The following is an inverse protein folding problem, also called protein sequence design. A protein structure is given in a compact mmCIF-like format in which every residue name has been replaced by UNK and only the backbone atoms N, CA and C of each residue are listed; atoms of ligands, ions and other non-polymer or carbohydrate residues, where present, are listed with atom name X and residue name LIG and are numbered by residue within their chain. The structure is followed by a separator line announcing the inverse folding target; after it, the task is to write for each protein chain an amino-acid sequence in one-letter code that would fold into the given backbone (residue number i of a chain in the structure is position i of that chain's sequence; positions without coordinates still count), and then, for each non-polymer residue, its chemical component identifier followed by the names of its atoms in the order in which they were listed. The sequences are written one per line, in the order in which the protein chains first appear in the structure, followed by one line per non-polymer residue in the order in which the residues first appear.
data_IF_725659298882
#
_entry.id   IF_725659298882
#
_cell.length_a   1.000
_cell.length_b   1.000
_cell.length_c   1.000
_cell.angle_alpha   90.00
_cell.angle_beta   90.00
_cell.angle_gamma   90.00
#
_symmetry.space_group_name_H-M   'P 1'
#
loop_
_entity.id
_entity.type
_entity.pdbx_description
1 polymer ?
#
# COMPACT_ATOMS: atom_id res chain seq x y z
N UNK A 1 3.42 -32.20 43.58
CA UNK A 1 3.71 -32.53 44.74
C UNK A 1 2.73 -32.15 45.99
N UNK A 2 2.36 -32.91 46.84
CA UNK A 2 1.55 -33.09 47.84
C UNK A 2 0.06 -31.91 48.06
N UNK A 3 -0.71 -32.78 48.18
CA UNK A 3 -2.07 -33.01 49.28
C UNK A 3 -2.30 -32.15 50.34
N UNK A 4 -3.34 -31.67 50.53
CA UNK A 4 -4.30 -32.77 51.62
C UNK A 4 -5.18 -32.27 51.72
N UNK A 5 -6.24 -33.51 51.65
CA UNK A 5 -7.68 -33.51 52.34
C UNK A 5 -7.67 -33.89 53.95
N UNK A 6 -8.97 -32.76 54.30
CA UNK A 6 -9.26 -33.84 55.56
C UNK A 6 -10.91 -33.28 55.78
N UNK A 7 -11.60 -34.79 55.86
CA UNK A 7 -13.07 -34.67 55.80
C UNK A 7 -13.26 -34.58 57.57
N UNK A 8 -14.13 -34.58 58.21
CA UNK A 8 -15.17 -35.21 59.20
C UNK A 8 -16.21 -34.27 59.43
N UNK A 9 -17.38 -34.96 59.46
CA UNK A 9 -17.69 -36.07 59.82
C UNK A 9 -18.31 -36.00 61.67
N UNK A 10 -19.88 -35.93 61.61
CA UNK A 10 -20.71 -36.44 62.74
C UNK A 10 -20.98 -35.69 64.03
N UNK A 11 -22.08 -35.38 64.56
CA UNK A 11 -23.14 -36.37 64.39
C UNK A 11 -24.64 -36.21 65.21
N UNK A 12 -25.06 -36.96 65.27
CA UNK A 12 -26.86 -36.83 65.73
C UNK A 12 -27.14 -36.52 67.11
N UNK A 13 -28.10 -36.26 67.71
CA UNK A 13 -29.02 -36.56 68.94
C UNK A 13 -29.99 -35.89 68.89
N UNK A 14 -31.36 -37.05 68.83
CA UNK A 14 -32.58 -37.05 68.89
C UNK A 14 -32.73 -36.38 70.67
N UNK A 15 -33.79 -35.89 70.96
CA UNK A 15 -34.79 -35.79 72.63
C UNK A 15 -35.81 -35.12 72.26
N UNK A 16 -36.93 -36.06 71.78
CA UNK A 16 -38.57 -35.94 72.11
C UNK A 16 -38.81 -35.15 73.78
N UNK A 17 -39.42 -34.58 74.03
CA UNK A 17 -40.60 -34.86 75.33
C UNK A 17 -41.64 -34.03 75.06
N UNK A 18 -42.94 -34.73 75.05
CA UNK A 18 -44.39 -34.19 75.20
C UNK A 18 -44.79 -33.30 76.57
N UNK A 19 -45.94 -32.77 76.05
CA UNK A 19 -46.40 -32.36 77.01
C UNK A 19 -47.53 -30.87 77.69
N UNK A 20 -48.46 -30.80 76.83
CA UNK A 20 -49.57 -30.83 77.64
C UNK A 20 -49.80 -28.94 77.32
N UNK A 21 -51.19 -29.18 77.07
CA UNK A 21 -52.83 -28.12 76.67
C UNK A 21 -52.92 -26.90 78.23
N UNK A 22 -53.26 -25.94 77.95
CA UNK A 22 -54.15 -25.08 78.27
C UNK A 22 -54.07 -23.66 77.33
N UNK A 23 -55.35 -23.67 76.86
CA UNK A 23 -56.77 -22.46 76.82
C UNK A 23 -55.93 -21.32 77.66
N UNK A 24 -56.06 -20.20 77.33
CA UNK A 24 -56.91 -19.00 76.64
C UNK A 24 -56.37 -17.86 76.06
N UNK A 25 -57.07 -17.11 75.69
CA UNK A 25 -57.12 -15.85 75.66
C UNK A 25 -56.97 -14.65 74.22
N UNK A 26 -57.22 -14.39 73.58
CA UNK A 26 -57.34 -13.45 72.63
C UNK A 26 -56.24 -11.97 73.06
N UNK A 27 -55.40 -11.61 72.51
CA UNK A 27 -54.74 -10.21 72.27
C UNK A 27 -54.14 -9.79 70.52
N UNK A 28 -55.16 -9.20 70.06
CA UNK A 28 -54.84 -9.10 68.37
C UNK A 28 -53.67 -8.07 68.94
N UNK A 29 -52.12 -8.66 68.13
CA UNK A 29 -51.03 -7.76 68.11
C UNK A 29 -50.85 -7.75 66.98
N UNK A 30 -51.07 -6.76 66.26
CA UNK A 30 -50.53 -6.13 64.63
C UNK A 30 -49.63 -6.25 64.43
N UNK A 31 -48.72 -7.32 63.55
CA UNK A 31 -47.70 -7.22 63.31
C UNK A 31 -47.58 -6.80 62.29
N UNK A 32 -47.21 -5.01 62.62
CA UNK A 32 -46.24 -4.42 61.46
C UNK A 32 -44.75 -5.64 60.91
N UNK A 33 -45.46 -6.03 59.46
CA UNK A 33 -44.04 -6.37 58.80
C UNK A 33 -43.50 -5.66 58.27
N UNK A 34 -42.54 -4.95 58.82
CA UNK A 34 -41.01 -4.28 58.61
C UNK A 34 -40.36 -4.67 56.84
N UNK A 35 -41.39 -4.00 55.59
CA UNK A 35 -40.91 -4.19 54.79
C UNK A 35 -39.77 -3.94 54.86
N UNK A 36 -38.62 -4.37 54.65
CA UNK A 36 -37.08 -4.31 54.34
C UNK A 36 -37.29 -3.94 53.09
N UNK A 37 -37.01 -3.03 52.77
CA UNK A 37 -36.73 -2.48 51.12
C UNK A 37 -35.40 -2.73 50.92
N UNK A 38 -35.32 -3.71 50.15
CA UNK A 38 -34.16 -4.04 49.44
C UNK A 38 -33.14 -2.90 48.60
N UNK A 39 -32.13 -2.10 49.01
CA UNK A 39 -31.83 -1.03 48.03
C UNK A 39 -31.61 -1.73 46.51
N UNK A 40 -32.03 -1.09 45.45
CA UNK A 40 -31.48 -1.48 44.34
C UNK A 40 -30.85 -0.40 43.82
N UNK A 41 -30.22 -0.72 43.53
CA UNK A 41 -28.96 0.52 42.29
C UNK A 41 -29.96 0.16 41.30
N UNK A 42 -30.03 1.38 40.72
CA UNK A 42 -30.59 1.64 39.51
C UNK A 42 -29.44 2.13 38.31
N UNK A 43 -28.90 1.75 37.22
CA UNK A 43 -28.29 1.98 36.59
C UNK A 43 -28.88 2.78 34.96
N UNK A 44 -28.52 4.23 34.83
CA UNK A 44 -29.48 4.52 33.74
C UNK A 44 -28.70 3.93 32.33
N UNK A 45 -29.53 3.06 31.47
CA UNK A 45 -28.55 2.79 30.73
C UNK A 45 -28.52 3.75 29.25
N UNK A 46 -27.93 3.94 28.91
CA UNK A 46 -27.56 4.50 27.83
C UNK A 46 -27.26 3.97 26.59
N UNK A 47 -28.33 4.26 25.32
CA UNK A 47 -27.91 3.87 23.75
C UNK A 47 -26.86 4.36 23.30
N UNK A 48 -25.54 3.70 23.04
CA UNK A 48 -24.18 3.92 22.64
C UNK A 48 -23.92 3.69 21.65
N UNK A 49 -24.04 4.02 20.34
CA UNK A 49 -23.92 3.22 18.68
C UNK A 49 -22.36 2.92 18.80
N UNK A 50 -22.64 1.90 18.95
CA UNK A 50 -20.84 1.02 18.77
C UNK A 50 -20.49 0.90 17.37
N UNK A 51 -19.13 1.38 16.66
CA UNK A 51 -18.57 1.20 15.41
C UNK A 51 -18.46 0.17 14.95
N UNK A 52 -19.12 -0.77 14.02
CA UNK A 52 -19.18 -2.30 14.02
C UNK A 52 -17.69 -2.10 12.82
N UNK A 53 -16.86 -2.40 13.40
CA UNK A 53 -14.80 -2.15 13.12
C UNK A 53 -14.63 -3.70 12.80
N UNK A 54 -13.99 -4.12 11.53
CA UNK A 54 -13.04 -4.87 11.31
C UNK A 54 -11.53 -5.02 10.83
N UNK A 55 -10.85 -5.45 11.74
CA UNK A 55 -9.36 -5.77 11.47
C UNK A 55 -8.69 -6.75 10.21
N UNK A 56 -8.52 -6.39 9.74
CA UNK A 56 -7.79 -6.84 8.61
C UNK A 56 -6.19 -7.15 8.30
N UNK A 57 -5.16 -8.31 8.47
CA UNK A 57 -4.05 -8.34 7.85
C UNK A 57 -3.68 -7.91 6.79
N UNK A 58 -2.46 -6.98 5.64
CA UNK A 58 -2.19 -6.68 4.70
C UNK A 58 -0.42 -6.22 5.20
N UNK A 59 0.18 -6.80 3.95
CA UNK A 59 1.55 -6.27 3.65
C UNK A 59 1.73 -4.89 2.97
N UNK A 60 2.18 -3.91 3.31
CA UNK A 60 2.36 -2.73 2.58
C UNK A 60 3.23 -3.01 1.48
N UNK A 61 2.79 -2.53 -0.07
CA UNK A 61 3.33 -2.64 -1.05
C UNK A 61 3.59 -1.13 -1.61
N UNK A 62 4.37 -1.11 -2.53
CA UNK A 62 4.81 0.14 -3.41
C UNK A 62 3.72 0.85 -4.69
N UNK A 63 3.03 1.93 -4.04
CA UNK A 63 2.47 2.30 -5.60
C UNK A 63 2.73 1.79 -6.88
N UNK A 64 3.79 1.81 -7.42
CA UNK A 64 4.36 1.65 -8.60
C UNK A 64 5.72 0.97 -8.52
N UNK A 65 6.33 0.10 -9.14
CA UNK A 65 7.74 -0.56 -9.23
C UNK A 65 7.81 -0.21 -10.77
N UNK A 66 8.95 0.32 -11.01
CA UNK A 66 9.79 0.21 -12.40
C UNK A 66 10.63 -0.20 -12.28
N UNK A 67 11.31 -1.34 -13.48
CA UNK A 67 12.47 -1.67 -14.10
C UNK A 67 13.05 -0.87 -14.92
N UNK A 68 14.22 0.27 -14.48
CA UNK A 68 14.74 0.96 -15.36
C UNK A 68 16.19 -0.16 -16.15
N UNK A 69 16.15 -0.09 -17.69
CA UNK A 69 17.07 -0.93 -18.40
C UNK A 69 17.17 0.08 -19.48
N UNK A 70 18.67 -0.23 -20.15
CA UNK A 70 18.50 -0.04 -21.64
C UNK A 70 18.06 -0.93 -22.49
N UNK A 71 17.61 -0.88 -24.08
CA UNK A 71 16.71 -1.57 -24.89
C UNK A 71 17.43 -2.89 -25.24
N UNK A 72 19.07 -2.46 -25.38
CA UNK A 72 19.88 -2.61 -26.19
C UNK A 72 21.41 -2.93 -25.55
N UNK A 73 21.80 -4.24 -25.41
CA UNK A 73 23.35 -4.57 -24.70
C UNK A 73 24.35 -3.04 -25.26
N UNK A 74 24.91 -2.66 -23.40
CA UNK A 74 25.62 -1.48 -23.90
C UNK A 74 26.59 -1.21 -22.44
N UNK A 75 28.00 -0.92 -22.32
CA UNK A 75 28.51 -0.60 -21.78
C UNK A 75 27.98 0.40 -20.35
N UNK A 76 27.83 0.22 -19.22
CA UNK A 76 28.00 0.91 -18.30
C UNK A 76 29.10 2.15 -17.58
N UNK A 77 28.85 3.13 -18.23
CA UNK A 77 29.86 4.61 -18.50
C UNK A 77 29.86 5.42 -16.92
N UNK A 78 28.43 5.69 -16.48
CA UNK A 78 28.68 6.26 -15.60
C UNK A 78 27.29 6.00 -14.50
N UNK A 79 27.17 5.53 -13.38
CA UNK A 79 26.36 5.77 -12.23
C UNK A 79 26.16 6.61 -11.68
N UNK A 80 25.11 7.68 -11.37
CA UNK A 80 24.65 8.70 -10.44
C UNK A 80 23.65 8.40 -9.19
N UNK A 81 23.29 7.14 -9.13
CA UNK A 81 22.37 6.74 -7.78
C UNK A 81 22.81 5.64 -7.21
N UNK A 82 22.57 5.57 -6.14
CA UNK A 82 22.61 3.91 -5.34
C UNK A 82 21.44 3.65 -4.51
N UNK A 83 21.48 2.50 -4.07
CA UNK A 83 20.52 1.88 -3.62
C UNK A 83 19.76 2.53 -1.89
N UNK A 84 18.71 3.11 -2.19
CA UNK A 84 18.22 3.69 -1.14
C UNK A 84 18.17 5.40 -1.24
N UNK A 85 18.87 6.02 -2.61
CA UNK A 85 18.73 7.30 -2.71
C UNK A 85 17.12 7.61 -3.16
N UNK A 86 16.90 8.90 -2.95
CA UNK A 86 15.06 9.06 -3.45
C UNK A 86 15.73 9.53 -5.36
N UNK A 87 15.01 9.44 -6.22
CA UNK A 87 14.85 10.00 -7.47
C UNK A 87 13.78 10.63 -8.42
N UNK A 88 13.83 12.01 -8.79
CA UNK A 88 12.87 12.56 -9.47
C UNK A 88 12.36 11.92 -10.43
N UNK A 89 10.98 12.18 -11.56
CA UNK A 89 10.80 11.38 -12.15
C UNK A 89 11.55 12.47 -13.67
N UNK A 90 12.03 11.73 -14.67
CA UNK A 90 13.42 12.66 -15.60
C UNK A 90 13.95 12.81 -14.89
N UNK A 91 14.60 12.34 -13.82
CA UNK A 91 16.25 12.12 -13.13
C UNK A 91 17.04 11.38 -14.11
N UNK A 92 18.26 11.83 -14.43
CA UNK A 92 19.35 10.69 -14.64
C UNK A 92 20.08 10.34 -13.74
N UNK A 93 19.47 8.32 -13.94
CA UNK A 93 20.20 7.55 -12.85
C UNK A 93 21.58 6.67 -13.45
N UNK A 94 21.59 6.59 -14.91
CA UNK A 94 22.69 6.37 -15.09
C UNK A 94 23.51 7.10 -16.65
N UNK A 95 24.21 6.83 -17.06
CA UNK A 95 25.00 6.54 -18.89
C UNK A 95 25.32 5.62 -19.37
N UNK A 96 24.58 5.07 -20.04
CA UNK A 96 25.61 4.15 -20.86
C UNK A 96 27.10 4.55 -21.86
N UNK A 97 27.46 3.98 -22.57
CA UNK A 97 28.21 4.17 -23.77
C UNK A 97 28.07 4.71 -24.58
N UNK A 98 28.35 6.20 -24.98
CA UNK A 98 27.98 7.26 -26.17
C UNK A 98 28.71 7.17 -27.28
N UNK A 99 29.01 6.35 -27.15
CA UNK A 99 29.93 6.22 -28.95
C UNK A 99 29.04 6.29 -29.90
N UNK A 100 27.99 5.26 -30.08
CA UNK A 100 27.29 5.58 -30.91
C UNK A 100 26.45 6.79 -30.91
N UNK A 101 25.54 7.77 -29.96
CA UNK A 101 25.35 8.00 -29.79
C UNK A 101 25.89 9.73 -30.10
N UNK A 102 27.37 9.77 -30.16
CA UNK A 102 28.53 11.41 -30.84
C UNK A 102 27.83 11.04 -32.01
N UNK A 103 28.42 9.31 -32.62
CA UNK A 103 28.20 9.47 -34.21
C UNK A 103 26.66 10.06 -34.84
N UNK A 104 25.45 9.28 -34.53
CA UNK A 104 24.34 9.41 -34.51
C UNK A 104 23.99 11.11 -34.60
N UNK A 105 24.04 11.86 -33.46
CA UNK A 105 23.93 13.15 -33.45
C UNK A 105 24.78 13.92 -34.57
N UNK A 106 26.13 13.54 -35.11
CA UNK A 106 26.81 14.42 -36.09
C UNK A 106 26.03 14.14 -37.37
N UNK A 107 25.70 13.24 -37.48
CA UNK A 107 25.05 12.23 -38.66
C UNK A 107 23.68 13.65 -38.56
N UNK A 108 22.69 13.64 -37.91
CA UNK A 108 21.67 14.51 -37.53
C UNK A 108 22.09 16.05 -37.50
N UNK A 109 22.98 16.19 -37.24
CA UNK A 109 23.45 17.75 -37.55
C UNK A 109 23.94 17.88 -39.06
N UNK A 110 24.24 17.08 -39.83
CA UNK A 110 24.86 17.04 -41.06
C UNK A 110 23.30 17.22 -41.86
N UNK A 111 21.99 16.29 -41.87
CA UNK A 111 20.81 16.46 -42.16
C UNK A 111 19.96 17.03 -41.93
N UNK A 112 20.33 18.09 -40.79
CA UNK A 112 19.23 19.19 -40.43
C UNK A 112 20.14 20.44 -41.12
N UNK A 113 20.98 20.37 -41.44
CA UNK A 113 21.54 21.43 -42.26
C UNK A 113 21.22 21.58 -43.87
N UNK A 114 21.52 20.15 -44.14
CA UNK A 114 20.83 19.76 -45.97
C UNK A 114 19.69 19.77 -46.03
N UNK A 115 18.91 19.66 -45.16
CA UNK A 115 17.19 19.61 -45.00
C UNK A 115 16.76 21.22 -44.95
N UNK A 116 17.46 22.04 -44.23
CA UNK A 116 17.63 23.54 -44.09
C UNK A 116 17.85 24.13 -45.05
N UNK A 117 19.21 23.76 -46.11
CA UNK A 117 19.43 24.22 -47.68
C UNK A 117 18.39 24.01 -48.55
N UNK A 118 17.69 22.43 -48.51
CA UNK A 118 16.84 22.00 -49.60
C UNK A 118 15.09 22.76 -49.30
N UNK A 119 14.98 22.69 -48.17
CA UNK A 119 13.57 23.96 -47.59
C UNK A 119 13.94 25.33 -47.91
N UNK A 120 15.00 25.67 -47.93
CA UNK A 120 14.97 27.37 -48.48
C UNK A 120 15.11 27.60 -50.14
N UNK A 121 15.51 26.43 -51.06
CA UNK A 121 15.56 26.32 -52.17
C UNK A 121 13.46 25.69 -52.81
N UNK A 122 13.05 24.61 -52.16
CA UNK A 122 11.97 24.28 -51.82
C UNK A 122 11.09 25.85 -52.35
N UNK A 123 11.19 26.51 -51.11
CA UNK A 123 10.29 27.87 -50.85
C UNK A 123 10.56 28.79 -52.27
N UNK A 124 11.86 28.65 -52.71
CA UNK A 124 11.85 29.94 -54.06
C UNK A 124 12.03 29.08 -55.22
N UNK A 125 11.34 27.54 -55.12
CA UNK A 125 11.21 27.27 -56.76
C UNK A 125 12.81 26.39 -57.20
N UNK A 126 13.33 26.26 -56.31
CA UNK A 126 15.04 25.23 -56.80
C UNK A 126 14.95 24.22 -56.88
N UNK A 127 14.14 23.40 -56.33
CA UNK A 127 13.86 21.95 -55.66
C UNK A 127 12.53 21.30 -56.37
N UNK A 128 12.54 20.50 -57.05
CA UNK A 128 11.02 19.44 -56.78
C UNK A 128 10.44 19.28 -55.31
N UNK A 129 9.49 19.18 -55.46
CA UNK A 129 8.57 18.44 -54.19
C UNK A 129 9.31 17.24 -53.77
N UNK A 130 9.50 16.22 -55.10
CA UNK A 130 9.90 15.01 -54.62
C UNK A 130 11.59 14.88 -54.23
N UNK A 131 12.19 15.43 -54.25
CA UNK A 131 12.97 16.07 -53.83
C UNK A 131 13.68 16.59 -52.44
N UNK A 132 12.51 17.55 -52.00
CA UNK A 132 12.40 17.89 -50.59
C UNK A 132 11.76 17.23 -49.79
N UNK A 133 10.67 16.30 -50.28
CA UNK A 133 9.62 15.39 -49.81
C UNK A 133 10.96 14.13 -49.31
N UNK A 134 11.57 13.49 -50.26
CA UNK A 134 12.69 12.51 -50.17
C UNK A 134 13.48 13.28 -48.85
N UNK A 135 14.28 14.20 -48.52
CA UNK A 135 15.27 14.87 -47.68
C UNK A 135 14.73 14.87 -46.10
N UNK A 136 13.10 15.45 -46.05
CA UNK A 136 12.48 15.61 -44.80
C UNK A 136 12.38 14.32 -44.50
N UNK A 137 12.14 13.36 -45.14
CA UNK A 137 11.72 11.62 -44.44
C UNK A 137 13.26 11.04 -44.31
N UNK A 138 14.46 11.65 -44.73
CA UNK A 138 16.01 11.45 -44.10
C UNK A 138 16.17 11.95 -43.19
N UNK A 139 15.98 13.13 -43.13
CA UNK A 139 16.07 14.01 -41.79
C UNK A 139 14.98 13.18 -40.99
N UNK A 140 14.11 13.07 -40.63
CA UNK A 140 13.12 12.83 -39.73
C UNK A 140 13.65 11.62 -38.98
N UNK A 141 13.89 10.41 -40.47
CA UNK A 141 14.36 8.99 -39.85
C UNK A 141 15.89 9.10 -38.70
N UNK A 142 16.68 10.18 -39.26
CA UNK A 142 18.06 10.15 -38.73
C UNK A 142 17.92 10.91 -37.37
N UNK A 143 16.49 12.04 -37.45
CA UNK A 143 16.15 12.65 -36.20
C UNK A 143 15.64 10.96 -34.87
N UNK A 144 14.69 10.22 -35.55
CA UNK A 144 14.27 9.20 -34.79
C UNK A 144 15.33 8.07 -34.47
N UNK A 145 16.04 7.93 -35.25
CA UNK A 145 16.98 7.03 -34.86
C UNK A 145 18.14 7.73 -33.63
N UNK A 146 18.61 8.76 -33.50
CA UNK A 146 19.45 9.87 -32.47
C UNK A 146 18.20 9.63 -31.43
N UNK A 147 17.04 10.02 -31.13
CA UNK A 147 16.17 9.88 -30.15
C UNK A 147 16.81 8.66 -29.26
N UNK A 148 16.36 7.37 -30.26
CA UNK A 148 15.99 5.96 -29.97
C UNK A 148 17.38 6.23 -29.27
N UNK A 149 18.41 6.38 -29.80
CA UNK A 149 19.94 6.21 -28.90
C UNK A 149 20.14 7.31 -28.11
N UNK A 150 19.75 8.23 -27.24
CA UNK A 150 19.81 9.29 -26.78
C UNK A 150 18.86 8.25 -25.61
N UNK A 151 17.55 7.61 -25.41
CA UNK A 151 16.76 7.39 -25.02
C UNK A 151 17.42 5.77 -24.09
N UNK A 152 18.46 5.33 -25.03
CA UNK A 152 19.09 4.08 -24.23
C UNK A 152 20.97 4.67 -23.83
N UNK A 153 21.28 5.41 -24.17
CA UNK A 153 22.52 5.98 -23.79
C UNK A 153 22.32 6.64 -22.30
N UNK A 154 21.23 7.68 -22.41
CA UNK A 154 20.92 8.33 -20.82
C UNK A 154 19.80 7.88 -20.06
N UNK A 155 20.12 7.19 -19.35
CA UNK A 155 18.44 6.57 -18.55
C UNK A 155 17.70 7.28 -17.30
N UNK A 156 16.71 7.53 -17.29
CA UNK A 156 16.48 7.99 -16.70
C UNK A 156 15.03 7.80 -15.92
N UNK A 157 14.46 7.70 -14.40
CA UNK A 157 13.83 7.44 -14.08
C UNK A 157 12.71 8.07 -14.16
N UNK A 158 11.58 6.94 -14.66
CA UNK A 158 9.90 7.20 -15.63
C UNK A 158 9.22 8.12 -14.26
N UNK A 159 9.46 7.65 -13.08
CA UNK A 159 8.64 8.06 -11.77
C UNK A 159 9.80 8.59 -10.58
N UNK A 160 9.00 9.32 -10.05
CA UNK A 160 9.87 9.87 -8.20
C UNK A 160 9.68 8.36 -7.66
N UNK A 161 10.43 8.16 -6.98
CA UNK A 161 10.48 7.18 -6.07
C UNK A 161 12.06 7.01 -5.14
N UNK A 162 11.92 5.75 -4.56
CA UNK A 162 13.39 5.32 -4.38
C UNK A 162 14.07 3.90 -5.11
N UNK A 163 15.19 4.38 -5.20
CA UNK A 163 16.03 3.28 -5.43
C UNK A 163 15.92 1.60 -4.63
N UNK A 164 15.48 0.74 -5.05
CA UNK A 164 15.64 -0.93 -4.22
C UNK A 164 16.14 -1.62 -4.78
N UNK A 165 17.25 -1.82 -5.58
CA UNK A 165 17.75 -2.43 -6.34
C UNK A 165 18.66 -1.88 -7.23
N UNK A 166 20.11 -2.40 -7.44
CA UNK A 166 21.29 -1.77 -8.28
C UNK A 166 21.91 -3.49 -8.50
N UNK A 167 21.60 -3.98 -10.08
CA UNK A 167 22.07 -5.05 -10.17
C UNK A 167 23.47 -5.17 -10.90
N UNK A 168 24.18 -3.92 -11.30
CA UNK A 168 25.41 -3.66 -11.88
C UNK A 168 26.18 -2.36 -11.45
N UNK A 169 27.37 -2.49 -11.89
CA UNK A 169 28.45 -1.55 -11.63
C UNK A 169 28.88 -0.78 -12.59
N UNK A 170 29.86 0.18 -12.55
CA UNK A 170 30.27 1.16 -13.70
C UNK A 170 31.25 0.30 -14.09
N UNK A 171 31.44 0.08 -15.67
CA UNK A 171 31.93 -0.60 -16.43
C UNK A 171 31.74 -1.68 -17.05
N UNK A 172 30.67 -2.60 -16.06
CA UNK A 172 29.93 -3.88 -16.50
C UNK A 172 29.36 -3.16 -18.00
N UNK A 173 28.77 -4.99 -18.50
CA UNK A 173 28.16 -4.89 -19.81
C UNK A 173 26.75 -5.00 -18.71
N UNK A 174 25.80 -3.86 -19.81
CA UNK A 174 23.90 -4.56 -19.79
C UNK A 174 23.86 -6.04 -19.96
N UNK A 175 23.28 -7.35 -19.81
CA UNK A 175 23.15 -8.80 -20.38
C UNK A 175 21.83 -8.78 -19.95
N UNK A 176 20.64 -7.85 -19.18
CA UNK A 176 19.16 -8.03 -19.42
C UNK A 176 18.34 -8.47 -18.28
N UNK A 177 19.07 -7.55 -17.50
CA UNK A 177 18.32 -7.56 -15.74
C UNK A 177 18.16 -5.65 -15.69
N UNK A 178 17.22 -5.55 -15.16
CA UNK A 178 17.28 -3.83 -14.98
C UNK A 178 18.51 -3.40 -14.02
N UNK A 179 18.96 -2.71 -14.70
CA UNK A 179 19.59 -2.06 -14.47
C UNK A 179 19.64 -1.34 -12.20
N UNK A 180 18.05 -0.64 -12.51
CA UNK A 180 17.65 -0.42 -11.63
C UNK A 180 16.07 -0.88 -11.13
N UNK A 181 15.58 -0.76 -10.07
CA UNK A 181 14.29 -1.20 -9.71
C UNK A 181 14.27 0.21 -8.85
N UNK A 182 13.15 0.86 -9.24
CA UNK A 182 12.51 2.10 -8.61
C UNK A 182 11.39 2.02 -7.89
N UNK A 183 11.34 2.05 -6.48
CA UNK A 183 9.41 2.09 -6.16
C UNK A 183 9.11 3.45 -5.63
N UNK A 184 7.76 3.58 -6.12
CA UNK A 184 7.00 4.55 -5.39
C UNK A 184 6.73 4.24 -3.93
N UNK A 185 7.12 4.95 -3.28
CA UNK A 185 6.71 5.17 -2.36
C UNK A 185 5.63 6.14 -0.85
N UNK A 186 5.35 7.15 -1.97
CA UNK A 186 4.80 8.10 -1.48
C UNK A 186 3.81 8.06 -2.71
N UNK A 187 2.74 7.62 -2.66
CA UNK A 187 1.86 6.92 -1.58
C UNK A 187 2.18 5.45 -1.57
N UNK A 188 1.83 4.91 -0.54
CA UNK A 188 1.92 3.55 -0.80
C UNK A 188 0.49 2.99 -0.98
N UNK A 189 0.53 1.62 -1.42
CA UNK A 189 -0.81 0.88 -1.41
C UNK A 189 -1.14 0.05 -0.24
N UNK A 190 -2.15 -0.79 0.02
CA UNK A 190 -2.23 -2.07 0.55
C UNK A 190 -3.51 -2.84 -0.26
N UNK A 191 -3.35 -4.62 -0.42
CA UNK A 191 -4.28 -5.06 -0.44
C UNK A 191 -4.70 -5.66 0.76
N UNK A 192 -6.02 -5.51 0.61
CA UNK A 192 -6.73 -5.92 1.78
C UNK A 192 -7.80 -7.03 1.46
N UNK A 193 -7.91 -8.50 1.99
CA UNK A 193 -9.05 -9.63 1.56
C UNK A 193 -9.83 -9.09 2.57
N UNK A 194 -10.93 -8.73 2.16
CA UNK A 194 -12.48 -8.78 2.45
C UNK A 194 -13.46 -10.02 2.62
N UNK A 195 -14.29 -10.18 3.78
CA UNK A 195 -15.08 -11.19 3.48
C UNK A 195 -16.42 -10.64 2.72
N UNK A 196 -16.75 -11.22 2.16
CA UNK A 196 -18.03 -11.48 1.05
C UNK A 196 -19.25 -11.06 2.00
N UNK A 197 -19.61 -11.37 2.88
CA UNK A 197 -20.41 -10.71 4.36
C UNK A 197 -20.49 -9.02 4.10
N UNK A 198 -19.40 -8.43 3.88
CA UNK A 198 -19.22 -7.34 4.23
C UNK A 198 -19.17 -6.41 3.01
N UNK A 199 -19.59 -7.38 1.73
CA UNK A 199 -19.38 -6.94 0.47
C UNK A 199 -20.31 -5.18 0.12
N UNK A 200 -21.11 -4.92 1.08
CA UNK A 200 -22.26 -4.18 0.60
C UNK A 200 -22.00 -3.41 1.55
N UNK A 201 -21.06 -3.17 2.92
CA UNK A 201 -20.87 -2.23 3.79
C UNK A 201 -19.52 -1.43 3.26
N UNK A 202 -18.90 -1.71 2.29
CA UNK A 202 -17.46 -1.30 1.88
C UNK A 202 -17.57 -0.38 0.34
N UNK A 203 -17.06 0.65 0.92
CA UNK A 203 -17.40 1.72 -0.58
C UNK A 203 -16.49 2.49 -0.95
N UNK A 204 -16.16 2.55 -1.91
CA UNK A 204 -14.68 3.61 -2.52
C UNK A 204 -14.69 4.69 -1.63
N UNK A 205 -13.91 5.05 -1.14
CA UNK A 205 -13.59 6.75 -0.42
C UNK A 205 -13.96 6.22 1.11
N UNK A 206 -14.03 5.07 0.99
CA UNK A 206 -14.09 4.62 2.62
C UNK A 206 -12.61 5.08 3.39
N UNK A 207 -13.15 5.56 4.54
CA UNK A 207 -11.75 5.76 5.58
C UNK A 207 -11.55 4.45 6.52
N UNK A 208 -9.74 4.39 6.36
CA UNK A 208 -9.61 3.12 6.72
C UNK A 208 -8.60 3.43 7.62
N UNK A 209 -7.97 3.22 8.84
CA UNK A 209 -6.94 3.20 10.01
C UNK A 209 -6.12 2.10 9.61
N UNK A 210 -4.75 2.16 9.68
CA UNK A 210 -3.58 0.90 9.66
C UNK A 210 -2.81 1.71 10.49
N UNK A 211 -2.21 0.80 11.08
CA UNK A 211 -1.00 0.04 12.23
C UNK A 211 -0.40 -0.46 11.64
N UNK A 212 1.00 -0.41 11.71
CA UNK A 212 2.14 -1.37 10.95
C UNK A 212 3.37 -1.38 12.48
N UNK A 213 3.25 -3.08 12.32
CA UNK A 213 3.93 -3.95 13.85
C UNK A 213 5.52 -3.58 14.14
N UNK A 214 5.90 -2.80 12.61
CA UNK A 214 7.44 -2.33 12.87
C UNK A 214 7.70 -0.53 13.05
N UNK A 215 5.68 0.00 13.55
CA UNK A 215 5.94 1.64 14.25
C UNK A 215 4.89 1.28 15.62
N UNK A 216 5.19 0.97 16.46
CA UNK A 216 4.16 0.69 17.65
C UNK A 216 3.59 2.12 17.65
N UNK A 217 2.82 2.28 18.15
CA UNK A 217 1.76 3.59 18.72
C UNK A 217 2.03 4.55 17.55
N UNK A 218 2.08 4.15 16.73
CA UNK A 218 2.02 5.05 15.35
C UNK A 218 0.39 4.68 14.35
N UNK A 219 -0.79 5.77 14.12
CA UNK A 219 -1.60 5.18 13.32
C UNK A 219 -1.35 6.05 11.90
N UNK A 220 -1.86 5.29 10.91
CA UNK A 220 -2.20 6.23 9.34
C UNK A 220 -3.07 6.14 8.84
N UNK A 221 -4.12 6.86 8.14
CA UNK A 221 -4.41 6.81 7.34
C UNK A 221 -5.00 6.83 6.14
N UNK A 222 -5.58 5.67 5.36
CA UNK A 222 -5.98 5.59 4.50
C UNK A 222 -7.42 5.92 4.12
N UNK A 223 -7.49 5.77 2.71
CA UNK A 223 -9.05 5.31 2.28
C UNK A 223 -8.76 4.15 0.98
N UNK A 224 -10.25 3.75 0.98
CA UNK A 224 -10.28 2.75 -0.32
C UNK A 224 -10.32 3.77 -1.98
N UNK A 225 -9.30 2.99 -2.57
CA UNK A 225 -8.93 3.46 -3.95
C UNK A 225 -10.09 2.65 -4.81
N UNK A 226 -9.90 0.91 -4.95
CA UNK A 226 -10.72 0.66 -5.24
C UNK A 226 -11.17 -0.77 -4.74
N UNK A 227 -12.39 -1.16 -5.32
CA UNK A 227 -13.02 -2.77 -4.97
C UNK A 227 -12.68 -3.86 -6.16
N UNK A 228 -11.93 -4.88 -6.08
CA UNK A 228 -11.72 -5.15 -6.91
C UNK A 228 -12.80 -6.16 -7.57
N UNK A 229 -13.73 -6.68 -8.73
CA UNK A 229 -15.06 -6.94 -9.18
C UNK A 229 -14.81 -8.22 -8.69
N UNK A 230 -13.53 -9.10 -8.65
CA UNK A 230 -13.57 -10.77 -8.74
C UNK A 230 -13.60 -11.14 -7.18
N UNK A 231 -14.49 -12.11 -6.89
CA UNK A 231 -13.88 -12.71 -5.87
C UNK A 231 -12.88 -13.71 -5.70
N UNK A 232 -12.12 -14.22 -4.47
CA UNK A 232 -11.61 -15.23 -4.49
C UNK A 232 -11.99 -16.55 -4.59
N UNK A 233 -12.38 -17.36 -5.26
CA UNK A 233 -13.31 -18.54 -4.81
C UNK A 233 -12.65 -19.67 -3.73
N UNK A 234 -11.41 -19.88 -3.07
CA UNK A 234 -11.10 -20.31 -2.02
C UNK A 234 -11.08 -20.04 -0.98
N UNK A 235 -11.32 -18.49 -0.30
CA UNK A 235 -11.69 -17.86 0.70
C UNK A 235 -12.57 -16.81 1.36
N UNK A 236 -13.22 -16.88 0.00
CA UNK A 236 -14.68 -16.28 0.28
C UNK A 236 -14.53 -14.92 0.15
N UNK A 237 -13.40 -14.53 -0.04
CA UNK A 237 -12.82 -13.05 -0.06
C UNK A 237 -12.89 -11.68 -1.37
N UNK A 238 -13.63 -10.81 -0.89
CA UNK A 238 -12.99 -9.88 -2.37
C UNK A 238 -11.82 -8.80 -1.67
N UNK A 239 -11.25 -8.33 -3.12
CA UNK A 239 -9.79 -7.41 -2.96
C UNK A 239 -10.36 -5.96 -2.48
N UNK A 240 -9.64 -5.07 -1.62
CA UNK A 240 -9.45 -3.64 -1.32
C UNK A 240 -8.41 -3.63 -1.52
N UNK A 241 -8.35 -2.43 -2.37
CA UNK A 241 -7.29 -1.56 -2.63
C UNK A 241 -6.80 -0.13 -1.80
N UNK A 242 -6.03 -0.20 -0.73
CA UNK A 242 -6.14 1.01 -0.08
C UNK A 242 -5.32 1.85 -0.47
N UNK A 243 -5.04 2.98 -0.22
CA UNK A 243 -4.19 4.00 -0.41
C UNK A 243 -3.92 5.25 0.82
N UNK A 244 -2.23 4.93 0.89
CA UNK A 244 -1.96 6.09 2.04
C UNK A 244 -1.26 6.85 1.71
N UNK A 245 -1.30 7.88 2.26
CA UNK A 245 -0.43 9.06 1.68
C UNK A 245 0.91 9.32 1.73
N UNK A 246 1.37 8.33 3.11
CA UNK A 246 2.86 8.38 3.44
C UNK A 246 3.91 9.32 3.41
N UNK A 247 3.58 11.19 3.92
CA UNK A 247 4.35 11.79 3.42
C UNK A 247 5.78 11.79 3.71
N UNK A 248 5.61 10.83 5.10
CA UNK A 248 6.91 11.31 5.85
C UNK A 248 7.92 9.71 5.55
N UNK A 249 7.44 8.85 4.64
CA UNK A 249 8.23 7.84 3.91
C UNK A 249 8.26 6.85 4.78
N UNK A 250 7.57 6.85 6.30
CA UNK A 250 8.14 5.71 7.13
C UNK A 250 7.45 4.42 7.06
N UNK A 251 6.50 4.53 6.07
CA UNK A 251 5.94 2.71 6.12
C UNK A 251 6.95 2.48 4.52
N UNK A 252 7.30 1.65 4.76
CA UNK A 252 8.20 0.95 3.82
C UNK A 252 7.42 -0.24 2.70
N UNK A 253 7.51 -0.46 1.75
CA UNK A 253 7.34 -1.73 1.36
C UNK A 253 7.98 -3.08 1.69
N UNK A 254 6.82 -3.69 2.28
CA UNK A 254 7.26 -4.99 3.10
C UNK A 254 6.96 -4.90 4.36
N UNK A 255 6.60 -4.30 4.89
CA UNK A 255 6.05 -4.19 5.75
C UNK A 255 4.81 -4.77 6.24
N UNK A 256 4.62 -5.58 7.52
CA UNK A 256 2.92 -6.18 7.60
C UNK A 256 2.73 -4.95 8.61
N UNK A 257 1.01 -5.20 8.07
CA UNK A 257 0.04 -3.87 8.88
C UNK A 257 -1.38 -4.44 9.32
N UNK A 258 -2.25 -3.91 9.92
CA UNK A 258 -3.34 -4.22 10.31
C UNK A 258 -3.94 -3.10 9.79
N UNK A 259 -5.05 -3.51 8.90
CA UNK A 259 -5.81 -2.57 8.19
C UNK A 259 -7.74 -2.67 8.75
N UNK A 260 -7.63 -1.10 9.61
CA UNK A 260 -9.35 -1.62 10.42
C UNK A 260 -9.96 -0.67 9.59
N UNK A 261 -11.08 -1.19 9.35
CA UNK A 261 -12.47 -0.42 8.34
C UNK A 261 -13.45 -0.16 8.97
N UNK A 262 -13.95 0.84 9.09
CA UNK A 262 -15.23 1.38 10.08
C UNK A 262 -16.06 0.89 8.90
N UNK A 263 -17.45 0.08 9.58
CA UNK A 263 -18.61 -0.24 8.40
C UNK A 263 -19.59 0.28 8.87
N UNK A 264 -19.69 1.82 9.54
CA UNK A 264 -20.83 2.83 10.26
C UNK A 264 -20.93 2.46 11.43
#
# INVERSE_FOLDING_TARGET
MKFRTIIYASAVVMAASCGNNTSKTEGQQDVQQEVKLSNVQVMSVAAEDIPQTDVYTSTVEPYATNNIAPQSPSRIKHIYVEVGDFVKAGQIVARMDDLSLNQSKLSLANDSLEFSRIKSLYEQGGVSKSDFDAMELKYNVTRSQYNNLLENTILRSPISGVITARNYDKGDMYTGQPLYVVQQITPVKLYVGVSESDYTKVKKNDKVTLTADALPGKTFTGHIARIFPTMQASTHTFTVEVNVANADRQLRPGMYSRVTINFG
#
